data_IF_393243188001
#
_entry.id   IF_393243188001
#
_cell.length_a   1.000
_cell.length_b   1.000
_cell.length_c   1.000
_cell.angle_alpha   90.00
_cell.angle_beta   90.00
_cell.angle_gamma   90.00
#
_symmetry.space_group_name_H-M   'P 1'
#
loop_
_entity.id
_entity.type
_entity.pdbx_description
1 polymer ?
#
# COMPACT_ATOMS: atom_id res chain seq x y z
N UNK A 1 -7.23 -52.69 5.24
CA UNK A 1 -6.76 -51.57 5.93
C UNK A 1 -7.54 -50.30 5.20
N UNK A 2 -8.99 -50.11 5.16
CA UNK A 2 -9.63 -48.87 4.95
C UNK A 2 -9.93 -47.60 6.23
N UNK A 3 -8.98 -46.86 6.35
CA UNK A 3 -9.23 -45.52 7.40
C UNK A 3 -10.75 -45.25 7.36
N UNK A 4 -10.90 -44.98 8.57
CA UNK A 4 -11.96 -44.73 9.22
C UNK A 4 -12.56 -43.24 8.67
N UNK A 5 -13.20 -42.75 7.27
CA UNK A 5 -13.89 -41.74 7.38
C UNK A 5 -14.20 -40.88 8.24
N UNK A 6 -14.56 -41.46 10.11
CA UNK A 6 -15.08 -40.11 10.30
C UNK A 6 -13.82 -39.47 10.96
N UNK A 7 -12.60 -40.55 11.58
CA UNK A 7 -11.73 -39.64 11.46
C UNK A 7 -10.91 -38.54 10.85
N UNK A 8 -11.40 -38.84 9.57
CA UNK A 8 -10.72 -37.56 8.32
C UNK A 8 -11.76 -36.38 8.83
N UNK A 9 -12.96 -36.56 9.16
CA UNK A 9 -14.04 -35.49 9.68
C UNK A 9 -13.84 -35.24 10.67
N UNK A 10 -13.56 -34.98 11.93
CA UNK A 10 -12.86 -34.68 12.85
C UNK A 10 -11.42 -33.92 12.85
N UNK A 11 -10.78 -34.54 11.99
CA UNK A 11 -9.66 -33.95 11.71
C UNK A 11 -10.07 -32.34 11.12
N UNK A 12 -10.70 -32.53 9.79
CA UNK A 12 -11.29 -31.38 9.44
C UNK A 12 -11.58 -30.19 10.42
N UNK A 13 -12.25 -30.60 11.57
CA UNK A 13 -13.10 -29.95 12.39
C UNK A 13 -12.15 -29.18 13.47
N UNK A 14 -10.93 -29.14 13.67
CA UNK A 14 -9.58 -29.05 14.01
C UNK A 14 -9.07 -28.15 13.45
N UNK A 15 -9.16 -27.83 12.61
CA UNK A 15 -8.55 -26.42 11.96
C UNK A 15 -8.90 -25.02 12.20
N UNK A 16 -8.14 -24.14 12.84
CA UNK A 16 -8.73 -22.93 13.00
C UNK A 16 -9.18 -22.12 12.32
N UNK A 17 -10.92 -21.47 12.23
CA UNK A 17 -10.87 -20.55 11.21
C UNK A 17 -10.18 -19.54 10.83
N UNK A 18 -10.06 -18.91 9.88
CA UNK A 18 -9.15 -17.85 9.46
C UNK A 18 -9.45 -16.78 10.11
N UNK A 19 -10.61 -16.69 10.97
CA UNK A 19 -10.90 -15.32 11.69
C UNK A 19 -9.82 -16.24 12.77
N UNK A 20 -10.42 -16.53 13.57
CA UNK A 20 -9.81 -17.25 14.97
C UNK A 20 -8.48 -17.05 15.08
N UNK A 21 -7.88 -17.29 13.67
CA UNK A 21 -6.12 -17.13 13.55
C UNK A 21 -5.74 -15.29 14.02
N UNK A 22 -6.49 -14.69 13.08
CA UNK A 22 -7.07 -13.16 12.63
C UNK A 22 -7.05 -12.96 14.16
N UNK A 23 -7.92 -12.45 14.89
CA UNK A 23 -8.38 -12.70 15.79
C UNK A 23 -7.72 -12.83 17.35
N UNK A 24 -6.50 -14.16 16.97
CA UNK A 24 -5.70 -14.08 18.05
C UNK A 24 -4.16 -12.94 17.88
N UNK A 25 -3.94 -13.23 16.50
CA UNK A 25 -2.93 -12.05 16.15
C UNK A 25 -3.18 -10.61 16.45
N UNK A 26 -4.45 -10.15 16.15
CA UNK A 26 -4.94 -8.67 16.64
C UNK A 26 -5.09 -8.26 18.29
N UNK A 27 -4.64 -9.58 18.89
CA UNK A 27 -4.92 -9.05 20.39
C UNK A 27 -3.29 -9.37 20.70
N UNK A 28 -2.80 -9.85 20.44
CA UNK A 28 -0.85 -9.54 20.27
C UNK A 28 -0.59 -8.08 19.75
N UNK A 29 -1.39 -7.63 18.89
CA UNK A 29 -1.24 -6.08 18.10
C UNK A 29 -1.34 -5.64 19.66
N UNK A 30 -2.71 -5.62 20.50
CA UNK A 30 -2.37 -4.59 21.52
C UNK A 30 -1.51 -4.65 22.62
N UNK A 31 -0.69 -5.29 22.51
CA UNK A 31 0.58 -5.11 23.35
C UNK A 31 1.33 -3.57 23.76
N UNK A 32 1.76 -2.88 24.69
CA UNK A 32 2.13 -2.51 24.89
C UNK A 32 3.96 -1.90 24.52
N UNK A 33 4.48 -3.33 24.20
CA UNK A 33 6.00 -3.18 24.09
C UNK A 33 6.21 -3.03 22.54
N UNK A 34 7.14 -2.10 21.93
CA UNK A 34 7.03 -1.79 20.44
C UNK A 34 7.17 -3.20 19.81
N UNK A 35 8.90 -4.19 20.32
CA UNK A 35 9.18 -5.34 19.33
C UNK A 35 8.57 -6.16 19.09
N UNK A 36 7.07 -5.89 20.39
CA UNK A 36 6.37 -7.51 20.28
C UNK A 36 4.64 -7.19 19.29
N UNK A 37 4.74 -5.59 19.09
CA UNK A 37 3.51 -4.85 18.69
C UNK A 37 4.27 -4.81 16.81
N UNK A 38 5.90 -4.74 16.95
CA UNK A 38 6.34 -4.46 15.00
C UNK A 38 5.87 -6.17 14.69
N UNK A 39 6.21 -7.12 15.80
CA UNK A 39 6.11 -8.55 15.24
C UNK A 39 4.84 -8.74 14.89
N UNK A 40 3.84 -8.49 16.06
CA UNK A 40 2.30 -8.76 15.64
C UNK A 40 1.92 -8.08 14.17
N UNK A 41 2.22 -7.29 14.41
CA UNK A 41 1.16 -6.28 12.92
C UNK A 41 1.82 -6.69 12.13
N UNK A 42 3.35 -7.09 11.44
CA UNK A 42 3.72 -7.81 10.52
C UNK A 42 3.18 -8.86 10.18
N UNK A 43 2.91 -9.79 10.68
CA UNK A 43 2.38 -11.26 10.98
C UNK A 43 0.49 -11.51 10.98
N UNK A 44 0.48 -9.90 10.90
CA UNK A 44 -0.95 -9.76 10.65
C UNK A 44 -1.36 -9.05 9.55
N UNK A 45 0.12 -8.86 9.05
CA UNK A 45 -0.33 -8.29 7.28
C UNK A 45 -0.39 -9.70 6.48
N UNK A 46 0.75 -9.94 6.88
CA UNK A 46 1.17 -11.52 6.02
C UNK A 46 0.02 -12.19 5.84
N UNK A 47 -0.77 -12.75 7.33
CA UNK A 47 -2.27 -13.55 7.45
C UNK A 47 -2.98 -12.58 6.61
N UNK A 48 -3.53 -11.57 6.75
CA UNK A 48 -4.88 -10.85 5.89
C UNK A 48 -4.53 -11.14 4.50
N UNK A 49 -2.90 -10.65 4.24
CA UNK A 49 -3.61 -10.49 2.78
C UNK A 49 -3.24 -12.25 1.77
N UNK A 50 -3.11 -13.35 2.90
CA UNK A 50 -3.05 -14.58 2.25
C UNK A 50 -4.65 -14.97 2.48
N UNK A 51 -4.80 -14.66 3.85
CA UNK A 51 -6.34 -15.43 4.18
C UNK A 51 -7.52 -14.70 3.50
N UNK A 52 -7.62 -13.28 3.31
CA UNK A 52 -8.32 -12.54 2.37
C UNK A 52 -9.76 -11.84 3.27
N UNK A 53 -9.28 -12.23 4.86
CA UNK A 53 -10.54 -11.88 6.00
C UNK A 53 -10.55 -10.30 6.15
N UNK A 54 -11.78 -9.92 5.91
CA UNK A 54 -11.65 -8.82 6.26
C UNK A 54 -11.60 -8.32 7.77
N UNK A 55 -10.52 -7.41 8.02
CA UNK A 55 -10.52 -6.68 9.41
C UNK A 55 -9.83 -5.28 9.50
N UNK A 56 -10.07 -4.48 8.44
CA UNK A 56 -9.28 -3.51 7.64
C UNK A 56 -9.65 -2.46 8.76
N UNK A 57 -10.93 -1.93 9.27
CA UNK A 57 -11.31 -1.35 10.26
C UNK A 57 -10.38 -1.22 11.78
N UNK A 58 -10.07 -2.78 11.77
CA UNK A 58 -9.28 -2.88 13.41
C UNK A 58 -7.89 -2.85 13.33
N UNK A 59 -7.19 -2.69 11.60
CA UNK A 59 -5.65 -2.35 11.12
C UNK A 59 -5.73 -1.04 11.14
N UNK A 60 -6.80 -0.31 10.50
CA UNK A 60 -6.76 1.02 10.11
C UNK A 60 -6.50 1.34 11.77
N UNK A 61 -7.28 1.50 12.51
CA UNK A 61 -6.99 2.31 13.99
C UNK A 61 -5.71 1.92 14.47
N UNK A 62 -5.18 0.73 14.51
CA UNK A 62 -3.88 0.62 15.08
C UNK A 62 -2.91 1.02 14.08
N UNK A 63 -2.78 1.13 13.00
CA UNK A 63 -2.32 2.05 11.99
C UNK A 63 -2.08 3.55 12.51
N UNK A 64 -3.37 3.99 12.59
CA UNK A 64 -3.57 5.53 12.96
C UNK A 64 -3.03 5.72 14.28
N UNK A 65 -3.29 5.15 15.43
CA UNK A 65 -2.37 5.35 16.65
C UNK A 65 -0.63 5.01 16.52
N UNK A 66 -0.67 4.64 15.84
CA UNK A 66 1.33 4.26 15.45
C UNK A 66 1.79 5.76 14.67
N UNK A 67 1.39 6.39 13.42
CA UNK A 67 1.02 7.53 12.59
C UNK A 67 1.00 8.54 13.44
N UNK A 68 0.38 8.39 14.17
CA UNK A 68 -0.66 9.88 14.89
C UNK A 68 0.86 10.48 16.12
N UNK A 69 1.09 8.89 16.76
CA UNK A 69 2.62 9.13 17.21
C UNK A 69 3.30 10.28 17.08
N UNK A 70 3.80 11.09 17.94
CA UNK A 70 5.06 11.36 17.68
C UNK A 70 6.37 10.81 17.60
N UNK A 71 7.42 10.68 17.04
CA UNK A 71 8.81 9.96 17.33
C UNK A 71 9.23 11.13 18.69
N UNK A 72 9.23 10.66 19.71
CA UNK A 72 9.25 11.99 20.85
C UNK A 72 10.74 12.01 20.45
N UNK A 73 11.13 13.24 20.46
CA UNK A 73 12.56 13.56 21.10
C UNK A 73 12.66 14.24 22.62
N UNK A 74 12.35 12.97 22.95
CA UNK A 74 13.29 13.28 24.32
C UNK A 74 14.39 13.78 24.81
N UNK A 75 15.04 15.00 24.66
CA UNK A 75 16.24 15.15 25.00
C UNK A 75 17.05 14.85 26.13
N UNK A 76 16.64 14.33 27.18
CA UNK A 76 16.88 13.63 28.51
C UNK A 76 17.40 12.38 28.79
N UNK A 77 17.52 11.39 27.96
CA UNK A 77 17.75 10.05 27.78
C UNK A 77 19.55 9.98 27.21
N UNK A 78 20.15 8.98 27.42
CA UNK A 78 20.79 8.91 27.22
C UNK A 78 21.11 8.46 25.70
N UNK A 79 21.79 9.25 24.72
CA UNK A 79 22.00 9.26 23.78
C UNK A 79 22.27 7.66 22.46
N UNK A 80 22.56 7.02 23.46
CA UNK A 80 22.42 5.60 22.44
C UNK A 80 21.24 4.85 23.00
N UNK A 81 20.23 5.12 23.85
CA UNK A 81 18.80 4.30 24.53
C UNK A 81 17.91 5.56 23.06
N UNK A 82 17.74 6.64 23.25
CA UNK A 82 17.68 7.19 22.16
C UNK A 82 17.42 7.11 21.05
N UNK A 83 19.09 6.96 20.49
CA UNK A 83 18.64 6.26 18.97
C UNK A 83 18.08 5.26 18.59
N UNK A 84 18.17 3.58 19.61
CA UNK A 84 17.42 2.63 19.53
C UNK A 84 16.19 2.68 19.31
N UNK A 85 15.48 3.82 20.24
CA UNK A 85 14.29 3.84 20.21
C UNK A 85 13.85 4.35 19.34
N UNK A 86 14.41 5.60 18.33
CA UNK A 86 14.03 6.15 17.10
C UNK A 86 13.66 5.17 16.25
N UNK A 87 15.05 4.03 15.63
CA UNK A 87 15.11 3.36 15.29
C UNK A 87 13.77 2.39 15.25
N UNK A 88 13.68 1.72 16.37
CA UNK A 88 12.15 1.13 16.67
C UNK A 88 10.99 1.39 16.03
N UNK A 89 11.14 2.66 16.24
CA UNK A 89 9.61 3.87 16.24
C UNK A 89 9.90 3.65 14.46
N UNK A 90 10.60 4.38 14.15
CA UNK A 90 10.99 3.74 12.33
C UNK A 90 10.64 2.83 11.73
N UNK A 91 10.84 1.84 12.14
CA UNK A 91 10.98 0.08 11.59
C UNK A 91 8.99 -0.06 11.90
N UNK A 92 8.18 0.63 13.20
CA UNK A 92 7.14 0.12 13.62
C UNK A 92 6.33 0.73 12.42
N UNK A 93 6.57 2.02 11.88
CA UNK A 93 6.32 2.70 10.75
C UNK A 93 6.38 2.20 9.60
N UNK A 94 7.17 1.51 9.11
CA UNK A 94 7.35 0.98 7.98
C UNK A 94 6.52 -0.49 8.11
N UNK A 95 6.15 -0.87 9.33
CA UNK A 95 5.61 -2.06 9.27
C UNK A 95 4.38 -1.67 9.40
N UNK A 96 3.53 -0.68 9.85
CA UNK A 96 2.27 -0.12 10.09
C UNK A 96 1.77 0.10 8.44
N UNK A 97 2.61 0.74 7.68
CA UNK A 97 2.36 1.14 6.04
C UNK A 97 2.45 -0.09 5.42
N UNK A 98 3.45 -1.24 5.73
CA UNK A 98 3.43 -2.46 4.78
C UNK A 98 2.17 -3.08 5.16
N UNK A 99 1.40 -2.95 6.34
CA UNK A 99 0.46 -3.90 7.09
C UNK A 99 -0.96 -3.47 6.42
N UNK A 100 -1.00 -1.81 6.20
CA UNK A 100 -2.09 -1.03 5.80
C UNK A 100 -2.36 -1.66 4.35
N UNK A 101 -1.25 -1.40 3.39
CA UNK A 101 -1.70 -1.78 2.34
C UNK A 101 -1.82 -3.21 2.16
N UNK A 102 -1.09 -4.34 2.86
CA UNK A 102 -1.69 -5.62 2.74
C UNK A 102 -3.13 -6.42 3.18
N UNK A 103 -3.32 -5.38 4.08
CA UNK A 103 -4.57 -5.75 4.73
C UNK A 103 -5.90 -4.72 3.99
N UNK A 104 -5.86 -4.05 3.07
CA UNK A 104 -6.25 -3.78 2.26
C UNK A 104 -7.44 -4.64 1.74
N UNK A 105 -8.85 -4.56 1.82
CA UNK A 105 -9.32 -5.81 1.54
C UNK A 105 -10.07 -5.76 0.07
N UNK A 106 -10.72 -6.66 -0.38
CA UNK A 106 -11.40 -6.58 -1.67
C UNK A 106 -13.44 -6.32 -1.76
N UNK A 107 -13.38 -6.24 -0.30
CA UNK A 107 -14.72 -5.76 0.28
C UNK A 107 -15.13 -4.17 -0.27
N UNK A 108 -15.80 -4.14 -1.26
CA UNK A 108 -16.63 -2.88 -1.24
C UNK A 108 -17.18 -2.11 -0.50
N UNK A 109 -17.68 -3.00 0.68
CA UNK A 109 -18.53 -1.76 1.63
C UNK A 109 -17.48 -1.30 2.58
N UNK A 110 -16.39 -1.66 3.02
CA UNK A 110 -15.09 -1.36 3.79
C UNK A 110 -14.09 -0.54 2.63
N UNK A 111 -14.16 -0.85 1.39
CA UNK A 111 -13.52 0.09 0.66
C UNK A 111 -14.34 1.41 0.63
N UNK A 112 -15.61 1.29 0.40
CA UNK A 112 -16.20 2.54 -0.05
C UNK A 112 -15.85 3.88 1.40
N UNK A 113 -16.12 3.20 2.52
CA UNK A 113 -15.59 3.72 3.76
C UNK A 113 -14.57 4.10 4.13
N UNK A 114 -13.68 3.74 3.99
CA UNK A 114 -12.05 4.13 3.80
C UNK A 114 -11.30 4.42 2.36
N UNK A 115 -11.84 4.50 1.95
CA UNK A 115 -11.22 4.53 0.10
C UNK A 115 -10.25 6.23 0.22
N UNK A 116 -11.28 7.01 0.58
CA UNK A 116 -10.33 8.34 0.81
C UNK A 116 -9.67 8.57 1.61
N UNK A 117 -9.57 7.86 3.09
CA UNK A 117 -8.94 8.02 4.11
C UNK A 117 -7.41 7.21 3.83
N UNK A 118 -7.52 6.47 3.21
CA UNK A 118 -6.22 5.67 3.00
C UNK A 118 -5.24 6.36 2.08
N UNK A 119 -5.91 7.12 0.83
CA UNK A 119 -5.25 7.56 0.31
C UNK A 119 -4.54 8.91 0.52
N UNK A 120 -5.84 9.84 1.64
CA UNK A 120 -5.19 10.78 1.98
C UNK A 120 -4.09 10.69 3.20
N UNK A 121 -4.25 9.50 3.79
CA UNK A 121 -3.03 9.30 4.84
C UNK A 121 -1.58 8.58 4.15
N UNK A 122 -1.48 8.73 2.92
CA UNK A 122 -0.81 8.43 1.68
C UNK A 122 -0.56 9.87 1.14
N UNK A 123 -0.53 11.05 1.04
CA UNK A 123 -0.46 11.77 0.57
C UNK A 123 0.85 12.16 0.68
N UNK A 124 1.01 13.17 -0.29
CA UNK A 124 2.63 13.89 -0.31
C UNK A 124 3.03 14.26 1.05
N UNK A 125 2.11 15.21 1.89
CA UNK A 125 2.62 15.62 3.43
C UNK A 125 3.54 14.41 4.40
N UNK A 126 2.54 12.59 3.85
CA UNK A 126 2.83 12.00 4.34
C UNK A 126 4.65 11.23 3.69
N UNK A 127 4.56 11.64 2.67
CA UNK A 127 6.25 11.00 1.94
C UNK A 127 7.20 12.31 2.06
N UNK A 128 6.68 13.47 2.33
CA UNK A 128 8.00 14.61 2.75
C UNK A 128 8.40 14.36 4.22
N UNK A 129 7.67 14.14 5.34
CA UNK A 129 7.59 13.77 6.55
C UNK A 129 8.72 13.04 7.00
N UNK A 130 8.60 11.29 6.21
CA UNK A 130 9.10 10.35 6.65
C UNK A 130 10.72 9.64 6.03
N UNK A 131 11.02 8.84 6.48
CA UNK A 131 12.83 8.87 6.27
C UNK A 131 12.31 8.06 4.58
N UNK A 132 13.32 7.65 4.18
CA UNK A 132 13.68 7.06 2.27
C UNK A 132 13.20 5.43 2.25
N UNK A 133 13.09 4.76 3.64
CA UNK A 133 12.76 3.82 3.76
C UNK A 133 11.53 3.42 3.90
N UNK A 134 10.64 4.44 4.63
CA UNK A 134 9.69 4.38 5.19
C UNK A 134 8.65 5.26 4.03
N UNK A 135 8.90 6.26 2.89
CA UNK A 135 8.65 6.16 1.68
C UNK A 135 8.23 5.48 0.76
N UNK A 136 9.15 4.36 0.36
CA UNK A 136 9.05 2.94 -0.11
C UNK A 136 8.20 2.35 0.26
N UNK A 137 7.67 2.56 1.43
CA UNK A 137 6.71 1.26 2.24
C UNK A 137 5.45 1.96 1.96
N UNK A 138 5.12 3.20 2.26
CA UNK A 138 4.23 4.01 1.31
C UNK A 138 3.86 3.58 0.27
N UNK A 139 4.43 3.80 -0.89
CA UNK A 139 4.63 3.66 -2.30
C UNK A 139 3.53 2.34 -2.45
N UNK A 140 4.84 1.02 -1.58
CA UNK A 140 4.20 -0.43 -1.58
C UNK A 140 2.74 -0.60 -1.53
N UNK A 141 2.25 0.34 -0.41
CA UNK A 141 1.23 0.37 0.45
C UNK A 141 0.03 0.78 -0.23
N UNK A 142 0.53 1.76 -0.99
CA UNK A 142 -0.15 2.44 -2.12
C UNK A 142 -0.91 1.63 -3.69
N UNK A 143 0.26 0.80 -3.90
CA UNK A 143 0.31 -0.58 -4.78
C UNK A 143 -1.16 -1.30 -4.29
N UNK A 144 -0.57 -1.82 -3.59
CA UNK A 144 -1.66 -2.63 -3.21
C UNK A 144 -3.01 -1.99 -3.12
N UNK A 145 -3.35 -1.08 -2.50
CA UNK A 145 -4.36 -0.28 -2.53
C UNK A 145 -5.03 -0.28 -3.61
N UNK A 146 -3.84 0.27 -4.86
CA UNK A 146 -5.14 0.80 -6.60
C UNK A 146 -5.28 -1.14 -6.38
N UNK A 147 -4.11 -1.81 -6.67
CA UNK A 147 -4.22 -3.00 -7.31
C UNK A 147 -5.58 -4.06 -6.95
N UNK A 148 -6.09 -3.64 -5.54
CA UNK A 148 -7.54 -4.57 -4.90
C UNK A 148 -8.28 -3.51 -5.07
N UNK A 149 -8.52 -2.36 -5.76
CA UNK A 149 -10.12 -1.61 -5.78
C UNK A 149 -10.93 -2.37 -6.21
N UNK A 150 -12.64 -1.70 -5.79
CA UNK A 150 -13.10 -3.36 -6.45
C UNK A 150 -13.68 -2.21 -7.64
N UNK A 151 -13.35 -1.25 -8.28
CA UNK A 151 -13.45 -0.60 -9.54
C UNK A 151 -12.77 -1.51 -10.51
N UNK A 152 -12.26 -2.17 -10.42
CA UNK A 152 -11.45 -2.65 -11.52
C UNK A 152 -11.81 -4.14 -11.97
N UNK A 153 -12.62 -4.62 -11.28
CA UNK A 153 -13.48 -5.78 -11.20
C UNK A 153 -14.80 -5.37 -12.25
N UNK A 154 -14.97 -4.50 -12.02
CA UNK A 154 -16.56 -3.65 -12.95
C UNK A 154 -16.39 -3.55 -14.23
N UNK A 155 -17.26 -3.92 -15.04
CA UNK A 155 -17.11 -4.11 -16.60
C UNK A 155 -17.02 -2.43 -17.05
N UNK A 156 -17.74 -1.67 -16.26
CA UNK A 156 -18.06 -0.35 -16.50
C UNK A 156 -18.11 0.22 -15.24
N UNK A 157 -18.15 1.61 -15.46
CA UNK A 157 -18.09 2.34 -13.92
C UNK A 157 -19.03 3.25 -13.93
N UNK A 158 -19.91 3.23 -13.03
CA UNK A 158 -21.34 4.13 -12.23
C UNK A 158 -20.72 5.56 -12.17
N UNK A 159 -21.31 6.43 -12.50
CA UNK A 159 -21.44 8.12 -12.85
C UNK A 159 -20.21 8.37 -10.77
N UNK A 160 -21.12 7.63 -9.98
CA UNK A 160 -20.81 7.85 -8.73
C UNK A 160 -19.59 7.46 -8.34
N UNK A 161 -19.00 6.37 -8.91
CA UNK A 161 -17.77 5.78 -8.96
C UNK A 161 -16.31 6.04 -9.69
N UNK A 162 -17.05 6.85 -10.74
CA UNK A 162 -15.97 7.30 -11.91
C UNK A 162 -15.85 8.48 -11.27
N UNK A 163 -16.49 9.32 -10.36
CA UNK A 163 -16.27 10.95 -9.82
C UNK A 163 -14.94 10.29 -8.43
N UNK A 164 -15.61 9.21 -7.41
CA UNK A 164 -14.88 8.77 -6.80
C UNK A 164 -13.36 8.52 -7.01
N UNK A 165 -13.40 7.43 -8.39
CA UNK A 165 -12.19 7.23 -8.85
C UNK A 165 -11.33 8.37 -9.06
N UNK A 166 -11.71 9.44 -9.68
CA UNK A 166 -11.69 10.73 -10.19
C UNK A 166 -10.75 11.37 -8.96
N UNK A 167 -11.27 11.72 -7.81
CA UNK A 167 -11.31 12.30 -6.30
C UNK A 167 -9.64 11.61 -5.87
N UNK A 168 -9.60 10.39 -6.09
CA UNK A 168 -8.58 9.57 -5.18
C UNK A 168 -7.82 9.66 -5.93
N UNK A 169 -7.56 9.69 -7.88
CA UNK A 169 -6.41 9.69 -8.24
C UNK A 169 -5.89 11.05 -7.86
N UNK A 170 -6.91 12.49 -8.12
CA UNK A 170 -6.38 13.79 -8.29
C UNK A 170 -5.60 13.95 -6.90
N UNK A 171 -6.43 13.16 -5.87
CA UNK A 171 -5.37 13.45 -4.27
C UNK A 171 -4.20 12.52 -4.18
N UNK A 172 -3.87 11.12 -4.80
CA UNK A 172 -2.60 11.07 -5.14
C UNK A 172 -1.88 11.30 -5.86
N UNK A 173 -1.88 12.42 -7.17
CA UNK A 173 -1.28 12.95 -8.04
C UNK A 173 -0.05 13.55 -7.73
N UNK A 174 -0.46 14.55 -6.49
CA UNK A 174 0.53 15.01 -5.95
C UNK A 174 1.91 14.43 -4.97
N UNK A 175 1.73 13.00 -4.74
CA UNK A 175 2.58 12.38 -4.13
C UNK A 175 3.41 11.67 -4.99
N UNK A 176 2.45 10.95 -6.14
CA UNK A 176 3.07 10.42 -7.39
C UNK A 176 4.08 11.55 -8.05
N UNK A 177 3.94 12.56 -8.32
CA UNK A 177 4.94 14.03 -9.06
C UNK A 177 5.94 13.94 -7.68
N UNK A 178 5.78 13.70 -6.52
CA UNK A 178 6.78 14.11 -5.53
C UNK A 178 7.88 12.90 -5.76
N UNK A 179 7.52 11.47 -5.44
CA UNK A 179 8.40 10.47 -5.38
C UNK A 179 9.09 9.96 -6.98
N UNK A 180 8.45 10.39 -7.86
CA UNK A 180 8.80 10.49 -9.31
C UNK A 180 10.07 11.66 -9.30
N UNK A 181 10.37 12.95 -8.96
CA UNK A 181 11.26 13.67 -8.69
C UNK A 181 12.42 13.89 -7.49
N UNK A 182 12.30 12.87 -6.93
CA UNK A 182 13.55 12.54 -6.07
C UNK A 182 14.75 11.82 -6.70
N UNK A 183 15.43 12.22 -7.72
CA UNK A 183 16.59 11.40 -8.43
C UNK A 183 17.37 11.10 -7.81
N UNK A 184 17.96 11.22 -6.59
CA UNK A 184 18.30 10.17 -5.40
C UNK A 184 17.94 8.84 -4.58
N UNK A 185 16.95 8.64 -5.16
CA UNK A 185 16.23 7.82 -4.85
C UNK A 185 15.54 6.40 -5.71
N UNK A 186 16.19 6.00 -6.58
CA UNK A 186 15.60 4.71 -7.09
C UNK A 186 14.98 4.26 -6.96
N UNK A 187 14.80 3.38 -5.33
CA UNK A 187 13.72 2.38 -5.26
C UNK A 187 12.33 3.30 -4.72
N UNK A 188 12.38 4.50 -4.62
CA UNK A 188 10.95 5.39 -4.64
C UNK A 188 10.57 5.50 -5.80
N UNK A 189 11.44 5.82 -6.83
CA UNK A 189 10.93 6.13 -8.13
C UNK A 189 10.65 4.62 -8.66
N UNK A 190 10.99 3.74 -8.56
CA UNK A 190 10.63 2.62 -9.16
C UNK A 190 9.14 1.85 -8.65
N UNK A 191 8.75 2.18 -7.56
CA UNK A 191 7.32 2.40 -6.57
C UNK A 191 6.62 2.54 -7.07
N UNK A 192 6.88 4.06 -6.92
CA UNK A 192 5.54 5.14 -7.71
C UNK A 192 5.50 4.99 -9.39
N UNK A 193 6.76 4.13 -10.26
CA UNK A 193 6.55 4.00 -11.69
C UNK A 193 5.67 2.98 -11.63
N UNK A 194 5.89 1.74 -10.42
CA UNK A 194 4.62 0.68 -11.17
C UNK A 194 3.43 0.73 -10.18
N UNK A 195 2.97 1.75 -9.38
CA UNK A 195 1.60 2.60 -9.17
C UNK A 195 0.97 3.49 -10.05
N UNK A 196 2.00 3.74 -11.01
CA UNK A 196 1.63 4.60 -12.49
C UNK A 196 1.10 3.83 -13.32
N UNK A 197 2.02 2.72 -13.46
CA UNK A 197 1.75 1.46 -15.06
C UNK A 197 0.39 0.81 -14.53
N UNK A 198 0.29 0.74 -13.07
CA UNK A 198 -0.87 -0.71 -12.78
C UNK A 198 -1.94 0.70 -13.00
N UNK A 199 -1.94 2.00 -12.58
CA UNK A 199 -3.10 2.40 -12.62
C UNK A 199 -3.84 3.03 -13.97
N UNK A 200 -2.40 3.26 -14.84
CA UNK A 200 -2.56 3.40 -16.12
C UNK A 200 -3.19 2.08 -17.09
N UNK A 201 -3.37 1.27 -16.79
CA UNK A 201 -3.43 -0.15 -17.23
C UNK A 201 -4.83 -0.17 -17.11
N UNK A 202 -5.11 -0.33 -15.91
CA UNK A 202 -6.81 0.03 -15.25
C UNK A 202 -7.85 0.29 -15.69
N UNK A 203 -6.90 2.38 -15.98
CA UNK A 203 -8.06 3.08 -16.57
C UNK A 203 -8.42 2.87 -18.14
N UNK A 204 -7.03 1.99 -18.76
CA UNK A 204 -7.23 1.75 -20.24
C UNK A 204 -8.38 0.63 -20.32
N UNK A 205 -8.22 -0.39 -19.40
CA UNK A 205 -9.26 -1.63 -19.15
C UNK A 205 -10.87 -0.95 -18.79
N UNK A 206 -11.14 0.01 -18.49
CA UNK A 206 -12.04 0.53 -17.62
C UNK A 206 -12.46 1.69 -18.58
N UNK A 207 -11.99 2.18 -20.24
CA UNK A 207 -11.99 3.35 -20.78
C UNK A 207 -12.04 4.74 -20.21
N UNK A 208 -11.29 4.96 -19.08
CA UNK A 208 -11.19 5.82 -18.35
C UNK A 208 -10.47 6.98 -18.93
N UNK A 209 -10.66 7.82 -19.81
CA UNK A 209 -10.06 8.44 -20.58
C UNK A 209 -9.16 9.46 -20.08
N UNK A 210 -9.64 10.45 -19.02
CA UNK A 210 -9.58 11.18 -18.73
C UNK A 210 -8.51 11.22 -17.75
N UNK A 211 -8.73 10.15 -16.81
CA UNK A 211 -7.51 9.73 -15.56
C UNK A 211 -6.09 9.18 -16.64
N UNK A 212 -6.28 8.68 -17.43
CA UNK A 212 -5.62 8.02 -18.48
C UNK A 212 -4.52 8.85 -18.83
N UNK A 213 -4.82 10.20 -19.60
CA UNK A 213 -4.36 11.24 -19.87
C UNK A 213 -3.40 12.28 -18.66
N UNK A 214 -4.55 12.19 -17.27
CA UNK A 214 -3.69 12.87 -16.69
C UNK A 214 -2.20 11.89 -15.89
N UNK A 215 -2.39 10.37 -16.32
CA UNK A 215 -1.16 9.91 -15.68
C UNK A 215 -0.24 9.60 -16.38
N UNK A 216 -0.47 9.67 -17.95
CA UNK A 216 0.43 10.14 -19.31
C UNK A 216 0.98 11.54 -19.16
N UNK A 217 0.74 12.32 -18.88
CA UNK A 217 1.06 13.69 -18.11
C UNK A 217 2.16 13.62 -17.41
N UNK A 218 1.80 12.92 -16.16
CA UNK A 218 2.82 12.95 -15.03
C UNK A 218 3.93 12.00 -15.26
N UNK A 219 3.95 11.18 -16.28
CA UNK A 219 5.05 10.24 -17.07
C UNK A 219 5.59 11.14 -17.73
N UNK A 220 5.41 11.72 -19.07
CA UNK A 220 6.00 12.67 -20.27
C UNK A 220 6.96 13.92 -19.08
N UNK A 221 5.95 14.43 -17.79
CA UNK A 221 6.97 15.45 -17.11
C UNK A 221 7.86 15.18 -16.57
N UNK A 222 8.10 13.88 -16.00
CA UNK A 222 9.18 13.30 -15.58
C UNK A 222 10.32 12.50 -16.22
N UNK A 223 9.70 12.28 -17.66
CA UNK A 223 10.15 11.34 -18.58
C UNK A 223 12.16 11.66 -18.99
N UNK A 224 12.49 12.72 -19.13
CA UNK A 224 13.84 13.16 -19.30
C UNK A 224 14.75 12.96 -18.05
N UNK A 225 14.07 13.27 -16.64
CA UNK A 225 14.86 12.63 -15.70
C UNK A 225 14.96 11.49 -15.57
N UNK A 226 13.92 10.68 -15.68
CA UNK A 226 14.20 9.22 -15.91
C UNK A 226 14.72 8.50 -16.48
N UNK A 227 15.05 9.04 -18.06
CA UNK A 227 15.49 8.88 -19.02
C UNK A 227 17.89 9.01 -18.59
N UNK A 228 17.80 9.70 -17.94
CA UNK A 228 18.82 10.23 -17.04
C UNK A 228 19.08 9.09 -16.19
N UNK A 229 18.41 8.38 -15.44
CA UNK A 229 18.81 7.54 -14.33
C UNK A 229 19.27 5.94 -14.80
N UNK A 230 20.43 5.27 -14.69
CA UNK A 230 20.93 4.04 -15.49
C UNK A 230 20.79 3.27 -14.84
N UNK A 231 20.15 3.22 -13.41
CA UNK A 231 19.52 2.49 -12.98
C UNK A 231 19.14 1.10 -14.06
N UNK A 232 19.07 -0.56 -13.72
CA UNK A 232 18.33 -1.16 -14.70
C UNK A 232 16.73 -1.35 -13.91
N UNK A 233 16.11 -1.55 -13.02
CA UNK A 233 14.90 -1.17 -12.64
C UNK A 233 14.31 0.16 -13.12
N UNK A 234 14.98 1.23 -12.96
CA UNK A 234 14.34 2.35 -13.47
C UNK A 234 13.92 1.95 -15.23
N UNK A 235 15.10 1.93 -16.41
CA UNK A 235 15.60 2.29 -17.46
C UNK A 235 14.20 1.08 -17.10
N UNK A 236 14.12 -0.19 -17.32
CA UNK A 236 12.86 -1.33 -17.38
C UNK A 236 11.40 -0.93 -17.30
N UNK A 237 11.39 -0.03 -16.29
CA UNK A 237 9.72 0.32 -16.13
C UNK A 237 9.51 1.40 -16.74
N UNK A 238 10.52 2.34 -17.33
CA UNK A 238 10.55 3.16 -18.17
C UNK A 238 10.10 2.86 -19.69
N UNK A 239 10.98 1.79 -20.25
CA UNK A 239 10.45 1.20 -21.31
C UNK A 239 9.41 0.48 -21.04
N UNK A 240 9.04 -0.23 -20.15
CA UNK A 240 7.22 -0.74 -20.31
C UNK A 240 6.26 0.30 -20.11
N UNK A 241 6.51 1.61 -19.73
CA UNK A 241 5.73 2.94 -19.96
C UNK A 241 5.71 3.36 -21.15
N UNK A 242 6.91 3.75 -21.62
CA UNK A 242 6.46 3.69 -23.23
C UNK A 242 6.16 3.43 -24.20
N UNK A 243 6.01 1.45 -23.92
CA UNK A 243 5.73 0.48 -25.16
C UNK A 243 4.00 0.74 -24.37
N UNK A 244 3.95 0.48 -23.38
CA UNK A 244 2.41 0.89 -23.21
C UNK A 244 1.73 2.15 -23.71
N UNK A 245 2.06 3.36 -23.79
CA UNK A 245 1.88 4.61 -24.29
C UNK A 245 1.83 4.61 -25.63
N UNK A 246 2.75 4.56 -26.56
CA UNK A 246 2.73 4.07 -27.75
C UNK A 246 1.96 3.59 -27.99
N UNK A 247 1.18 1.96 -27.59
CA UNK A 247 0.69 1.57 -28.19
C UNK A 247 -0.96 1.95 -28.14
N UNK A 248 -1.30 2.96 -27.11
CA UNK A 248 -2.29 3.83 -26.73
C UNK A 248 -2.46 4.51 -27.82
N UNK A 249 -1.56 5.07 -28.52
CA UNK A 249 -1.98 6.02 -29.75
C UNK A 249 -2.04 5.60 -31.05
N UNK A 250 -1.63 4.54 -31.68
CA UNK A 250 -2.16 3.55 -32.66
C UNK A 250 -3.46 3.20 -32.34
N UNK A 251 -3.91 2.43 -31.53
CA UNK A 251 -5.31 2.41 -31.15
C UNK A 251 -6.43 3.30 -31.70
#
# INVERSE_FOLDING_TARGET
>A
ALGDPFKLLECLQREPRAETIVDAILRECGKEKVSYKSSALAALGEVLEALEVDRFRQVYNIVQEILTKEVDNEEDEKQEETSKRREELLNLREIAFSTLGKAWPRNEVTQVEFREQVVAQCGVSCLENNTRSVQVKIMMAVFNYFEKLSFWDKTELPDSDRVALRNIIDKFVPAMKYALGISKHTQLRKEALNVLLLLARNCKKLNETVELTVLETIFKQHLEELNKDNSPEIKSRVVDMKDFFNDLSKD
#
